data_IF_322722404385
#
_entry.id   IF_322722404385
#
_cell.length_a   1.000
_cell.length_b   1.000
_cell.length_c   1.000
_cell.angle_alpha   90.00
_cell.angle_beta   90.00
_cell.angle_gamma   90.00
#
_symmetry.space_group_name_H-M   'P 1'
#
loop_
_entity.id
_entity.type
_entity.pdbx_description
1 polymer ?
#
# COMPACT_ATOMS: atom_id res chain seq x y z
N UNK A 1 -11.60 61.81 6.32
CA UNK A 1 -10.81 60.30 7.06
C UNK A 1 -11.46 59.74 7.67
N UNK A 2 -13.09 59.84 8.41
CA UNK A 2 -13.96 59.51 9.21
C UNK A 2 -14.48 58.22 8.59
N UNK A 3 -14.85 58.15 7.34
CA UNK A 3 -15.58 57.61 6.70
C UNK A 3 -15.14 56.01 6.20
N UNK A 4 -14.06 55.70 6.39
CA UNK A 4 -13.14 54.80 5.84
C UNK A 4 -12.73 53.79 7.23
N UNK A 5 -13.05 54.38 8.15
CA UNK A 5 -12.46 53.35 9.62
C UNK A 5 -14.32 52.84 9.95
N UNK A 6 -15.39 53.07 9.38
CA UNK A 6 -16.49 52.43 9.99
C UNK A 6 -16.59 51.25 8.96
N UNK A 7 -16.04 50.93 7.85
CA UNK A 7 -16.35 49.79 6.55
C UNK A 7 -15.95 48.81 7.81
N UNK A 8 -14.43 48.61 8.43
CA UNK A 8 -13.72 47.55 8.58
C UNK A 8 -14.11 46.73 10.18
N UNK A 9 -15.08 47.98 11.05
CA UNK A 9 -15.51 47.49 12.04
C UNK A 9 -16.94 46.43 11.85
N UNK A 10 -17.22 46.11 11.09
CA UNK A 10 -18.84 45.55 10.49
C UNK A 10 -19.01 44.30 10.20
N UNK A 11 -17.36 43.46 9.95
CA UNK A 11 -17.53 42.02 9.88
C UNK A 11 -17.69 41.35 11.17
N UNK A 12 -18.70 41.12 11.52
CA UNK A 12 -18.90 40.41 12.49
C UNK A 12 -18.23 39.40 12.37
N UNK A 13 -17.90 38.37 13.04
CA UNK A 13 -17.73 36.81 14.06
C UNK A 13 -18.98 36.42 13.31
N UNK A 14 -18.40 36.06 11.96
CA UNK A 14 -19.51 34.81 11.20
C UNK A 14 -19.80 34.02 12.54
N UNK A 15 -20.25 33.45 12.88
CA UNK A 15 -19.98 32.33 13.87
C UNK A 15 -19.81 30.78 12.84
N UNK A 16 -18.26 30.82 12.85
CA UNK A 16 -17.72 29.54 12.51
C UNK A 16 -17.98 28.17 12.86
N UNK A 17 -19.01 28.31 14.17
CA UNK A 17 -19.73 27.02 14.89
C UNK A 17 -20.21 26.16 13.56
N UNK A 18 -20.98 26.66 12.88
CA UNK A 18 -22.15 25.92 11.47
C UNK A 18 -21.61 25.66 9.92
N UNK A 19 -19.64 25.82 9.69
CA UNK A 19 -19.55 25.57 9.06
C UNK A 19 -18.68 24.33 8.32
N UNK A 20 -18.45 23.20 9.75
CA UNK A 20 -17.64 22.45 9.22
C UNK A 20 -18.61 21.15 8.86
N UNK A 21 -19.76 21.35 8.79
CA UNK A 21 -20.77 20.66 8.03
C UNK A 21 -20.29 20.74 6.41
N UNK A 22 -19.65 21.66 5.96
CA UNK A 22 -19.66 22.08 4.76
C UNK A 22 -18.65 21.37 4.01
N UNK A 23 -17.67 20.66 5.03
CA UNK A 23 -16.30 20.50 4.43
C UNK A 23 -16.30 18.77 4.69
N UNK A 24 -15.62 17.77 4.01
CA UNK A 24 -15.58 16.81 4.09
C UNK A 24 -14.09 16.39 5.00
N UNK A 25 -13.72 15.84 5.83
CA UNK A 25 -12.65 15.63 6.26
C UNK A 25 -11.31 15.38 5.36
N UNK A 26 -10.19 15.25 5.03
CA UNK A 26 -9.41 15.41 4.02
C UNK A 26 -8.57 13.76 3.75
N UNK A 27 -8.84 13.18 5.15
CA UNK A 27 -8.31 11.87 4.99
C UNK A 27 -9.55 10.78 4.48
N UNK A 28 -10.75 11.04 4.99
CA UNK A 28 -11.64 10.23 4.66
C UNK A 28 -12.00 10.55 2.87
N UNK A 29 -11.48 11.73 2.22
CA UNK A 29 -11.69 12.54 1.19
C UNK A 29 -10.70 11.49 0.54
N UNK A 30 -9.54 11.19 0.85
CA UNK A 30 -8.42 10.40 0.56
C UNK A 30 -8.74 9.16 -0.01
N UNK A 31 -9.48 8.31 1.05
CA UNK A 31 -10.16 6.97 0.92
C UNK A 31 -11.19 6.70 0.53
N UNK A 32 -12.12 8.08 -0.40
CA UNK A 32 -13.33 8.06 -1.16
C UNK A 32 -12.69 8.17 -2.70
N UNK A 33 -11.34 8.87 -2.46
CA UNK A 33 -10.63 8.58 -3.81
C UNK A 33 -9.95 6.68 -4.17
N UNK A 34 -9.72 6.77 -3.08
CA UNK A 34 -9.14 5.42 -3.74
C UNK A 34 -10.18 4.00 -3.56
N UNK A 35 -11.25 4.43 -3.14
CA UNK A 35 -12.00 3.75 -3.46
C UNK A 35 -12.77 3.94 -4.66
N UNK A 36 -12.55 4.95 -5.43
CA UNK A 36 -12.97 4.74 -7.25
C UNK A 36 -11.75 4.18 -7.97
N UNK A 37 -10.49 4.04 -6.89
CA UNK A 37 -10.00 2.90 -7.75
C UNK A 37 -10.24 1.30 -7.74
N UNK A 38 -10.19 1.15 -6.52
CA UNK A 38 -11.39 -0.10 -6.08
C UNK A 38 -12.63 -0.35 -6.97
N UNK A 39 -13.10 0.68 -7.59
CA UNK A 39 -14.48 0.69 -8.59
C UNK A 39 -13.86 0.30 -9.86
N UNK A 40 -12.77 0.75 -9.72
CA UNK A 40 -12.09 0.27 -11.75
C UNK A 40 -11.65 -1.07 -11.80
N UNK A 41 -11.27 -1.86 -10.20
CA UNK A 41 -11.41 -3.09 -10.80
C UNK A 41 -11.96 -3.81 -10.41
N UNK A 42 -13.21 -3.49 -9.72
CA UNK A 42 -14.58 -3.80 -10.04
C UNK A 42 -15.60 -4.17 -11.23
N UNK A 43 -15.23 -3.02 -12.11
CA UNK A 43 -15.74 -2.63 -13.45
C UNK A 43 -15.58 -3.69 -14.34
N UNK A 44 -16.83 -4.66 -14.54
CA UNK A 44 -16.43 -6.38 -15.71
C UNK A 44 -16.71 -5.36 -17.08
N UNK A 45 -16.80 -4.50 -17.22
CA UNK A 45 -16.54 -3.40 -18.53
C UNK A 45 -14.79 -3.56 -18.76
N UNK A 46 -13.98 -3.65 -17.84
CA UNK A 46 -12.46 -3.31 -18.48
C UNK A 46 -12.16 -4.31 -18.30
N UNK A 47 -10.96 -4.11 -19.31
CA UNK A 47 -10.17 -5.79 -19.63
C UNK A 47 -9.82 -6.31 -18.52
N UNK A 48 -9.57 -7.61 -18.12
CA UNK A 48 -8.50 -8.19 -17.22
C UNK A 48 -7.31 -7.96 -16.48
N UNK A 49 -6.92 -7.60 -17.39
CA UNK A 49 -5.55 -7.08 -16.53
C UNK A 49 -5.16 -5.54 -16.50
N UNK A 50 -6.40 -4.78 -16.88
CA UNK A 50 -6.37 -3.27 -16.39
C UNK A 50 -6.94 -3.61 -14.74
N UNK A 51 -8.23 -4.92 -14.87
CA UNK A 51 -8.76 -4.51 -13.45
C UNK A 51 -7.74 -5.25 -12.50
N UNK A 52 -6.68 -6.26 -12.46
CA UNK A 52 -5.66 -6.79 -11.82
C UNK A 52 -4.74 -5.60 -11.39
N UNK A 53 -4.15 -4.44 -12.53
CA UNK A 53 -3.54 -3.57 -12.10
C UNK A 53 -4.47 -2.88 -11.11
N UNK A 54 -5.12 -2.25 -11.27
CA UNK A 54 -6.27 -1.40 -10.63
C UNK A 54 -6.38 -1.87 -9.08
N UNK A 55 -6.52 -3.31 -9.05
CA UNK A 55 -6.37 -3.68 -7.33
C UNK A 55 -5.25 -3.95 -6.35
N UNK A 56 -4.18 -4.15 -7.55
CA UNK A 56 -2.54 -3.77 -7.43
C UNK A 56 -2.16 -2.29 -6.68
N UNK A 57 -3.48 -1.47 -7.75
CA UNK A 57 -2.96 0.00 -7.09
C UNK A 57 -3.17 0.38 -6.13
N UNK A 58 -4.82 -0.22 -6.00
CA UNK A 58 -5.45 0.01 -4.75
C UNK A 58 -4.67 -0.42 -3.25
N UNK A 59 -4.18 -1.39 -3.65
CA UNK A 59 -3.48 -1.85 -2.07
C UNK A 59 -2.29 -1.07 -1.91
N UNK A 60 -1.55 -0.69 -2.93
CA UNK A 60 -0.06 0.43 -2.97
C UNK A 60 -0.30 1.67 -2.26
N UNK A 61 -1.80 2.17 -2.71
CA UNK A 61 -2.40 3.45 -2.70
C UNK A 61 -2.70 3.33 -1.04
N UNK A 62 -3.25 2.39 -0.26
CA UNK A 62 -3.35 2.18 0.92
C UNK A 62 -2.54 1.63 1.78
N UNK A 63 -1.39 1.21 1.17
CA UNK A 63 0.02 1.55 1.84
C UNK A 63 0.75 2.17 2.24
N UNK A 64 0.30 2.97 1.52
CA UNK A 64 1.41 4.75 1.20
C UNK A 64 0.13 5.46 2.43
N UNK A 65 -1.42 5.36 2.10
CA UNK A 65 -2.00 6.26 3.09
C UNK A 65 -1.42 5.43 4.81
N UNK A 66 -1.47 4.76 4.96
CA UNK A 66 -0.75 4.13 6.22
C UNK A 66 0.22 4.43 6.84
N UNK A 67 1.39 4.38 5.53
CA UNK A 67 2.53 5.20 6.29
C UNK A 67 2.60 6.59 6.34
N UNK A 68 1.93 7.08 5.75
CA UNK A 68 1.90 8.55 5.89
C UNK A 68 1.06 9.47 6.37
N UNK A 69 -0.24 8.99 6.07
CA UNK A 69 -1.12 9.59 6.76
C UNK A 69 -1.83 9.18 7.85
N UNK A 70 -1.64 8.19 8.19
CA UNK A 70 -1.94 7.04 9.64
C UNK A 70 -0.75 7.47 10.67
N UNK A 71 0.22 7.43 10.04
CA UNK A 71 1.52 7.62 10.38
C UNK A 71 1.55 9.30 10.96
N UNK A 72 1.64 10.27 10.43
CA UNK A 72 1.58 11.35 10.91
C UNK A 72 0.60 11.42 11.78
N UNK A 73 -0.69 11.56 11.59
CA UNK A 73 -1.59 11.59 12.75
C UNK A 73 -1.79 11.06 14.14
N UNK A 74 -0.71 10.35 13.78
CA UNK A 74 -0.47 9.10 15.09
C UNK A 74 0.82 9.90 16.13
N UNK A 75 1.47 10.48 15.00
CA UNK A 75 2.79 11.52 15.42
C UNK A 75 2.21 12.71 16.07
N UNK A 76 0.80 13.70 15.31
CA UNK A 76 0.00 14.45 16.09
C UNK A 76 -0.90 14.01 17.50
N UNK A 77 -0.75 12.70 17.15
CA UNK A 77 -1.69 12.48 18.87
C UNK A 77 -0.53 12.19 19.95
N UNK A 78 0.70 11.74 19.66
CA UNK A 78 1.38 11.85 20.84
C UNK A 78 2.23 13.32 20.86
N UNK A 79 1.96 14.41 20.19
CA UNK A 79 2.07 15.89 20.51
C UNK A 79 1.21 16.37 21.66
N UNK A 80 0.22 16.35 20.73
CA UNK A 80 -0.83 16.83 21.70
C UNK A 80 -2.80 16.00 21.22
N UNK A 81 -3.08 15.09 22.01
CA UNK A 81 -4.26 14.20 21.71
C UNK A 81 -5.48 15.13 21.37
N UNK A 82 -5.49 16.56 22.02
CA UNK A 82 -6.87 17.72 22.03
C UNK A 82 -6.91 18.37 20.56
N UNK A 83 -5.66 18.61 19.77
CA UNK A 83 -5.54 19.07 18.65
C UNK A 83 -6.55 18.90 17.65
N UNK A 84 -7.42 19.68 17.17
CA UNK A 84 -8.22 19.35 16.24
C UNK A 84 -7.95 20.06 14.81
N UNK A 85 -8.42 19.32 14.05
CA UNK A 85 -8.38 19.71 12.49
C UNK A 85 -9.46 21.17 12.10
N UNK A 86 -8.82 21.96 11.09
CA UNK A 86 -9.83 23.64 11.23
C UNK A 86 -10.95 23.25 10.49
N UNK A 87 -11.06 22.41 9.39
CA UNK A 87 -12.43 21.84 8.85
C UNK A 87 -13.10 21.21 9.04
N UNK A 88 -12.90 20.17 9.78
CA UNK A 88 -14.02 19.00 10.09
C UNK A 88 -13.90 19.09 11.64
N UNK A 89 -13.33 20.00 12.12
CA UNK A 89 -13.20 19.86 13.87
C UNK A 89 -13.16 18.69 14.48
N UNK A 90 -12.31 17.80 13.95
CA UNK A 90 -12.22 16.38 14.45
C UNK A 90 -10.68 16.22 14.83
N UNK A 91 -10.44 15.36 15.63
CA UNK A 91 -9.43 15.24 16.62
C UNK A 91 -8.11 14.22 15.93
N UNK A 92 -6.92 14.16 15.72
CA UNK A 92 -6.75 13.10 15.14
C UNK A 92 -6.64 11.81 15.36
N UNK A 93 -7.31 11.21 16.80
CA UNK A 93 -7.92 9.98 16.46
C UNK A 93 -9.04 9.70 16.25
N UNK A 94 -9.89 10.33 16.40
CA UNK A 94 -11.53 10.60 15.69
C UNK A 94 -11.03 10.19 13.78
N UNK A 95 -9.98 10.94 13.59
CA UNK A 95 -9.37 10.70 12.41
C UNK A 95 -8.91 9.11 11.94
N UNK A 96 -8.39 8.99 13.12
CA UNK A 96 -7.67 7.36 12.97
C UNK A 96 -8.70 7.17 12.74
N UNK A 97 -9.85 6.59 14.31
CA UNK A 97 -10.92 5.60 13.84
C UNK A 97 -12.19 5.56 13.07
N UNK A 98 -11.92 6.67 12.52
CA UNK A 98 -13.13 7.11 11.01
C UNK A 98 -12.73 6.42 9.85
N UNK A 99 -11.18 6.86 9.63
CA UNK A 99 -10.25 6.21 8.20
C UNK A 99 -10.70 4.64 8.73
N UNK A 100 -9.97 3.67 9.85
CA UNK A 100 -9.88 2.55 10.35
C UNK A 100 -11.30 1.56 9.61
N UNK A 101 -12.28 2.56 9.84
CA UNK A 101 -13.50 2.03 10.06
C UNK A 101 -14.25 2.18 8.21
N UNK A 102 -13.98 2.78 8.03
CA UNK A 102 -13.94 3.10 6.23
C UNK A 102 -13.01 2.01 5.52
N UNK A 103 -11.83 1.35 6.14
CA UNK A 103 -10.96 0.70 5.59
C UNK A 103 -11.24 -0.49 5.31
N UNK A 104 -11.76 -0.96 6.53
CA UNK A 104 -12.69 -2.18 6.79
C UNK A 104 -13.94 -2.49 5.64
N UNK A 105 -14.39 -1.85 5.36
CA UNK A 105 -15.80 -1.63 4.19
C UNK A 105 -15.03 -1.73 2.70
N UNK A 106 -14.02 -1.08 2.70
CA UNK A 106 -13.12 -0.99 1.38
C UNK A 106 -11.95 -2.59 0.76
N UNK A 107 -11.55 -2.90 2.16
CA UNK A 107 -10.77 -4.83 2.25
C UNK A 107 -12.01 -5.73 2.10
N UNK A 108 -12.87 -5.77 2.13
CA UNK A 108 -13.53 -6.90 2.28
C UNK A 108 -14.50 -6.59 0.89
N UNK A 109 -14.68 -5.85 0.51
CA UNK A 109 -14.83 -5.51 -1.59
C UNK A 109 -13.22 -5.98 -1.87
N UNK A 110 -12.55 -5.42 -1.91
CA UNK A 110 -11.53 -5.87 -2.83
C UNK A 110 -11.42 -7.47 -2.24
N UNK A 111 -11.29 -8.05 -1.40
CA UNK A 111 -11.03 -9.42 -1.40
C UNK A 111 -12.11 -9.77 -2.02
N UNK A 112 -13.43 -10.02 -2.33
CA UNK A 112 -14.35 -9.89 -3.24
C UNK A 112 -13.88 -9.78 -4.34
N UNK A 113 -13.19 -8.83 -4.91
CA UNK A 113 -13.10 -8.23 -6.65
C UNK A 113 -11.93 -8.87 -6.86
N UNK A 114 -10.81 -9.33 -5.53
CA UNK A 114 -9.62 -10.34 -5.81
C UNK A 114 -9.90 -11.37 -6.41
N UNK A 115 -11.07 -12.33 -5.46
CA UNK A 115 -11.50 -13.78 -5.86
C UNK A 115 -12.50 -13.75 -7.18
N UNK A 116 -13.00 -12.65 -7.31
CA UNK A 116 -13.53 -12.98 -8.74
C UNK A 116 -12.97 -12.30 -10.27
N UNK A 117 -11.58 -11.71 -9.46
CA UNK A 117 -10.74 -11.57 -10.90
C UNK A 117 -10.11 -13.29 -10.93
N UNK A 118 -9.57 -14.03 -9.51
CA UNK A 118 -9.29 -15.06 -9.49
C UNK A 118 -9.84 -16.21 -10.43
N UNK A 119 -10.98 -15.92 -10.65
CA UNK A 119 -12.20 -17.05 -11.59
C UNK A 119 -12.00 -16.59 -12.90
N UNK A 120 -11.63 -15.54 -13.19
CA UNK A 120 -11.50 -15.05 -14.58
C UNK A 120 -10.27 -15.40 -15.06
N UNK A 121 -9.26 -15.03 -14.35
CA UNK A 121 -7.60 -15.61 -14.32
C UNK A 121 -7.76 -17.08 -14.98
N UNK A 122 -8.39 -18.00 -14.44
CA UNK A 122 -8.29 -19.71 -14.52
C UNK A 122 -9.33 -19.86 -15.55
N UNK A 123 -9.60 -19.03 -16.43
CA UNK A 123 -10.68 -19.15 -17.69
C UNK A 123 -9.48 -18.74 -18.86
N UNK A 124 -8.71 -17.95 -18.16
CA UNK A 124 -7.66 -17.90 -19.51
C UNK A 124 -6.24 -18.36 -18.79
N UNK A 125 -6.38 -19.52 -18.37
CA UNK A 125 -5.64 -20.85 -18.17
C UNK A 125 -4.44 -20.31 -16.95
N UNK A 126 -4.53 -19.50 -16.33
CA UNK A 126 -3.71 -19.16 -14.79
C UNK A 126 -4.58 -19.17 -13.94
N UNK A 127 -4.23 -20.29 -13.15
CA UNK A 127 -4.33 -20.73 -11.43
C UNK A 127 -3.52 -20.47 -10.41
N UNK A 128 -3.93 -19.28 -9.62
CA UNK A 128 -3.54 -19.69 -8.23
C UNK A 128 -3.75 -20.54 -7.06
N UNK A 129 -3.37 -21.95 -6.79
CA UNK A 129 -3.46 -22.79 -6.46
C UNK A 129 -2.78 -22.68 -5.00
N UNK A 130 -4.23 -23.44 -4.02
CA UNK A 130 -3.54 -23.46 -2.69
C UNK A 130 -3.67 -24.97 -2.26
N UNK A 131 -2.64 -25.66 -1.26
CA UNK A 131 -2.40 -26.70 -1.15
C UNK A 131 -3.50 -27.93 -0.34
N UNK A 132 -4.47 -27.02 0.03
CA UNK A 132 -5.64 -27.84 0.34
C UNK A 132 -6.27 -28.49 -1.05
N UNK A 133 -6.53 -27.80 -1.93
CA UNK A 133 -7.03 -28.21 -3.19
C UNK A 133 -5.89 -28.54 -3.98
N UNK A 134 -4.50 -29.05 -3.75
CA UNK A 134 -3.19 -29.31 -4.48
C UNK A 134 -3.17 -31.07 -3.93
N UNK A 135 -2.67 -31.49 -5.41
CA UNK A 135 -3.20 -32.99 -5.68
C UNK A 135 -1.24 -33.72 -5.30
N UNK A 136 -1.33 -34.65 -4.21
CA UNK A 136 -0.51 -35.00 -3.81
C UNK A 136 0.93 -35.18 -4.76
N UNK A 137 0.77 -35.57 -5.68
CA UNK A 137 1.89 -35.59 -6.74
C UNK A 137 2.93 -33.92 -7.09
N UNK A 138 2.03 -33.06 -7.15
CA UNK A 138 2.40 -31.85 -7.02
C UNK A 138 2.64 -31.28 -6.08
N UNK A 139 2.36 -31.71 -4.50
CA UNK A 139 2.23 -31.06 -3.33
C UNK A 139 3.92 -32.04 -3.36
N UNK A 140 4.19 -33.36 -3.58
CA UNK A 140 5.80 -34.11 -3.18
C UNK A 140 6.44 -33.30 -3.72
N UNK A 141 6.25 -32.99 -5.35
CA UNK A 141 7.47 -32.25 -6.30
C UNK A 141 7.35 -30.98 -5.30
N UNK A 142 6.53 -30.14 -4.73
CA UNK A 142 6.63 -28.99 -4.28
C UNK A 142 7.37 -29.11 -3.23
N UNK A 143 7.42 -29.87 -2.10
CA UNK A 143 8.07 -30.14 -0.72
C UNK A 143 9.82 -30.63 -1.13
N UNK A 144 9.99 -31.49 -2.55
CA UNK A 144 11.58 -31.53 -3.00
C UNK A 144 11.79 -29.97 -3.42
N UNK A 145 11.39 -29.14 -4.12
CA UNK A 145 11.39 -27.89 -4.45
C UNK A 145 12.32 -27.01 -2.97
N UNK A 146 11.06 -26.83 -2.01
CA UNK A 146 11.14 -26.64 -0.64
C UNK A 146 12.37 -27.26 0.08
N UNK A 147 12.59 -28.23 0.34
CA UNK A 147 13.83 -28.94 0.51
C UNK A 147 15.14 -28.37 0.04
N UNK A 148 15.49 -28.18 -1.49
CA UNK A 148 16.55 -27.86 -2.28
C UNK A 148 16.55 -26.87 -1.89
N UNK A 149 15.50 -25.63 -2.21
CA UNK A 149 16.00 -24.15 -2.78
C UNK A 149 15.87 -23.45 -1.56
N UNK A 150 14.45 -23.91 -0.88
CA UNK A 150 14.21 -22.60 0.24
C UNK A 150 14.53 -23.00 1.27
N UNK A 151 14.80 -23.80 1.73
CA UNK A 151 14.98 -24.44 3.33
C UNK A 151 16.07 -24.31 3.64
N UNK A 152 17.50 -24.07 2.95
CA UNK A 152 18.75 -23.98 3.47
C UNK A 152 19.12 -22.14 3.68
N UNK A 153 17.85 -21.24 2.69
CA UNK A 153 18.00 -19.87 2.98
C UNK A 153 17.28 -19.25 3.87
N UNK A 154 16.42 -20.52 4.04
CA UNK A 154 15.41 -19.54 5.39
C UNK A 154 15.83 -19.20 6.16
N UNK A 155 16.21 -18.47 7.16
CA UNK A 155 16.13 -18.03 8.62
C UNK A 155 14.82 -18.36 9.40
N UNK A 156 14.80 -19.26 10.47
CA UNK A 156 13.84 -18.88 12.00
C UNK A 156 14.21 -18.36 12.75
N UNK A 157 13.50 -17.73 13.49
CA UNK A 157 13.56 -16.83 14.43
C UNK A 157 12.45 -17.52 15.58
N UNK A 158 12.74 -17.86 16.92
CA UNK A 158 11.38 -18.44 18.13
C UNK A 158 11.78 -17.04 19.13
N UNK A 159 10.89 -16.66 19.24
CA UNK A 159 11.12 -15.48 20.12
C UNK A 159 10.82 -16.31 21.88
N UNK A 160 11.62 -15.80 22.52
CA UNK A 160 11.39 -16.37 23.98
C UNK A 160 11.72 -14.83 24.98
N UNK A 161 11.94 -15.12 26.24
CA UNK A 161 11.81 -14.16 27.14
C UNK A 161 13.22 -13.78 27.08
N UNK A 162 14.14 -14.50 26.58
CA UNK A 162 15.97 -14.34 26.72
C UNK A 162 16.52 -13.69 25.02
N UNK A 163 15.30 -14.04 24.06
CA UNK A 163 15.57 -13.38 23.00
C UNK A 163 14.50 -12.15 22.40
N UNK A 164 15.59 -11.02 22.20
CA UNK A 164 14.81 -9.50 21.69
C UNK A 164 14.17 -9.89 20.12
N UNK A 165 12.63 -9.18 20.65
CA UNK A 165 12.16 -9.23 19.35
C UNK A 165 12.45 -8.67 18.10
N UNK A 166 12.97 -10.14 16.98
CA UNK A 166 13.00 -9.52 15.49
C UNK A 166 12.63 -8.09 15.13
N UNK A 167 13.88 -7.49 14.81
CA UNK A 167 13.17 -5.99 13.73
C UNK A 167 12.31 -6.45 12.50
N UNK A 168 10.95 -6.59 12.17
CA UNK A 168 10.07 -6.56 11.27
C UNK A 168 10.39 -5.57 9.97
N UNK A 169 11.08 -5.59 8.87
CA UNK A 169 10.70 -4.60 7.92
C UNK A 169 9.53 -4.00 7.37
N UNK A 170 9.54 -2.88 7.06
CA UNK A 170 8.10 -2.35 6.10
C UNK A 170 7.84 -2.77 5.52
N UNK A 171 6.38 -3.00 5.23
CA UNK A 171 5.62 -4.19 3.62
C UNK A 171 6.43 -5.87 3.66
N UNK A 172 7.43 -5.90 4.99
CA UNK A 172 7.98 -7.37 4.43
C UNK A 172 6.99 -8.25 5.22
N UNK A 173 6.79 -9.35 4.22
CA UNK A 173 6.29 -10.58 4.69
C UNK A 173 6.84 -11.56 5.59
N UNK A 174 6.01 -11.40 6.81
CA UNK A 174 6.58 -12.94 7.50
C UNK A 174 5.47 -14.13 7.55
N UNK A 175 6.16 -15.20 7.80
CA UNK A 175 5.19 -16.86 8.38
C UNK A 175 5.32 -16.58 9.97
N UNK A 176 4.40 -16.77 10.61
CA UNK A 176 4.36 -16.75 12.15
C UNK A 176 3.91 -17.82 12.36
N UNK A 177 4.00 -18.67 13.35
CA UNK A 177 4.22 -20.03 14.07
C UNK A 177 4.10 -19.87 15.26
N UNK A 178 2.84 -20.62 15.90
CA UNK A 178 2.64 -20.41 17.51
C UNK A 178 3.42 -22.04 17.27
N UNK A 179 4.30 -22.43 18.27
CA UNK A 179 4.80 -23.20 18.71
C UNK A 179 4.48 -24.00 20.10
N UNK A 180 4.55 -24.80 20.50
CA UNK A 180 4.18 -26.13 21.44
C UNK A 180 5.19 -26.68 21.76
N UNK A 181 5.47 -26.47 23.00
CA UNK A 181 6.75 -27.32 23.55
C UNK A 181 6.08 -28.86 24.07
N UNK A 182 6.69 -29.82 24.37
CA UNK A 182 6.31 -30.97 25.15
C UNK A 182 5.79 -30.75 26.72
N UNK A 183 6.19 -29.66 27.49
CA UNK A 183 5.65 -28.63 28.69
C UNK A 183 4.42 -27.71 27.67
N UNK A 184 3.89 -27.36 27.01
CA UNK A 184 2.65 -27.24 26.77
C UNK A 184 2.72 -25.68 26.54
N UNK A 185 4.01 -24.73 26.63
CA UNK A 185 4.61 -23.93 26.82
C UNK A 185 4.43 -23.24 24.96
N UNK A 186 3.61 -22.00 24.62
CA UNK A 186 3.39 -21.49 23.55
C UNK A 186 4.54 -20.29 23.38
N UNK A 187 5.22 -20.86 22.12
CA UNK A 187 6.32 -19.77 21.57
C UNK A 187 5.84 -18.96 20.69
N UNK A 188 6.29 -18.42 19.89
CA UNK A 188 6.08 -17.61 18.65
C UNK A 188 7.65 -18.00 17.68
N UNK A 189 7.22 -18.69 16.34
CA UNK A 189 8.49 -18.47 15.46
C UNK A 189 7.75 -17.65 14.69
N UNK A 190 9.23 -16.75 13.86
CA UNK A 190 9.07 -15.93 12.86
C UNK A 190 10.00 -16.42 11.75
N UNK A 191 9.44 -16.30 10.53
CA UNK A 191 10.17 -16.62 9.27
C UNK A 191 9.80 -15.28 8.39
N UNK A 192 11.13 -14.87 7.83
CA UNK A 192 11.28 -13.86 6.78
C UNK A 192 10.36 -14.30 5.02
N UNK A 193 9.75 -13.99 5.10
CA UNK A 193 8.88 -14.76 2.91
C UNK A 193 10.02 -13.54 2.34
N UNK A 194 11.05 -12.92 2.24
CA UNK A 194 11.12 -11.93 1.58
C UNK A 194 11.46 -12.29 0.02
N UNK A 195 10.74 -11.61 -0.89
CA UNK A 195 10.69 -11.56 -1.85
C UNK A 195 11.85 -11.10 -2.71
N UNK A 196 12.87 -10.85 -1.86
CA UNK A 196 14.42 -10.75 -2.64
C UNK A 196 15.06 -11.76 -3.08
N UNK A 197 14.98 -12.82 -2.43
CA UNK A 197 15.32 -13.94 -2.20
C UNK A 197 14.46 -15.05 -2.97
N UNK A 198 13.08 -15.31 -3.38
CA UNK A 198 12.45 -16.54 -3.92
C UNK A 198 11.55 -15.27 -4.67
N UNK A 199 11.34 -15.97 -5.96
CA UNK A 199 10.29 -15.22 -6.67
C UNK A 199 9.23 -15.50 -6.18
N UNK A 200 8.31 -14.84 -6.06
CA UNK A 200 7.00 -14.34 -5.90
C UNK A 200 5.73 -15.06 -5.97
N UNK A 201 5.86 -15.47 -7.69
CA UNK A 201 5.12 -16.37 -8.14
C UNK A 201 5.74 -17.91 -8.52
N UNK A 202 5.63 -19.17 -7.80
CA UNK A 202 6.29 -20.51 -8.37
C UNK A 202 5.97 -21.30 -8.76
N UNK A 203 6.09 -21.45 -9.78
CA UNK A 203 5.11 -22.60 -10.89
C UNK A 203 5.39 -23.63 -9.98
N UNK A 204 4.10 -24.80 -10.10
CA UNK A 204 3.61 -26.23 -9.61
C UNK A 204 4.46 -26.82 -10.83
N UNK A 205 5.14 -27.65 -10.46
CA UNK A 205 6.23 -28.52 -11.53
C UNK A 205 4.74 -29.51 -12.09
N UNK A 206 4.71 -30.01 -13.35
CA UNK A 206 3.79 -30.64 -13.91
C UNK A 206 2.52 -29.84 -13.99
N UNK A 207 2.41 -28.93 -14.23
CA UNK A 207 1.18 -28.03 -14.04
C UNK A 207 1.37 -26.76 -14.84
N UNK A 208 0.97 -26.86 -16.11
CA UNK A 208 1.16 -25.47 -16.52
C UNK A 208 0.63 -24.17 -16.42
N UNK A 209 0.81 -22.90 -16.30
CA UNK A 209 -0.17 -22.37 -16.11
C UNK A 209 -0.57 -21.99 -14.64
N UNK A 210 -0.21 -22.86 -13.52
CA UNK A 210 -0.34 -23.49 -12.06
C UNK A 210 0.68 -22.80 -11.31
N UNK A 211 0.45 -21.71 -10.43
CA UNK A 211 1.30 -21.21 -9.14
C UNK A 211 0.68 -21.35 -8.25
N UNK A 212 1.84 -20.85 -6.81
CA UNK A 212 1.69 -20.94 -5.61
C UNK A 212 2.51 -19.53 -5.28
N UNK A 213 1.71 -19.10 -4.46
CA UNK A 213 2.90 -18.09 -3.58
C UNK A 213 3.77 -18.49 -3.08
N UNK A 214 5.30 -17.90 -3.21
CA UNK A 214 6.14 -18.13 -2.10
C UNK A 214 5.84 -17.98 -0.59
N UNK A 215 5.34 -16.88 -0.61
CA UNK A 215 4.82 -16.84 1.45
C UNK A 215 3.85 -18.19 1.82
N UNK A 216 3.01 -19.04 0.57
CA UNK A 216 2.11 -19.90 0.98
C UNK A 216 2.93 -21.08 1.03
N UNK A 217 4.09 -21.02 0.07
CA UNK A 217 4.69 -22.25 0.22
C UNK A 217 5.48 -22.95 1.89
N UNK A 218 6.43 -21.50 1.94
CA UNK A 218 6.60 -21.18 2.96
C UNK A 218 6.14 -21.87 3.96
N UNK A 219 5.15 -20.91 4.31
CA UNK A 219 3.88 -21.06 5.32
C UNK A 219 3.23 -22.70 5.91
N UNK A 220 3.23 -23.42 4.68
CA UNK A 220 2.92 -24.76 4.56
C UNK A 220 4.17 -25.82 5.15
N UNK A 221 5.32 -25.42 4.38
CA UNK A 221 6.30 -26.40 4.77
C UNK A 221 7.15 -25.81 6.34
N UNK A 222 6.26 -24.66 6.52
CA UNK A 222 6.71 -24.14 8.09
C UNK A 222 7.43 -25.60 9.15
N UNK A 223 6.28 -26.23 9.62
CA UNK A 223 7.03 -27.59 10.27
C UNK A 223 8.25 -28.00 10.22
N UNK A 224 8.87 -28.04 9.01
CA UNK A 224 9.87 -28.65 8.48
C UNK A 224 11.45 -27.73 9.23
N UNK A 225 11.27 -26.32 9.43
CA UNK A 225 12.05 -25.15 9.77
C UNK A 225 11.90 -25.64 11.17
N UNK A 226 11.26 -26.01 12.08
CA UNK A 226 11.32 -25.89 14.00
C UNK A 226 11.19 -27.36 14.10
N UNK A 227 11.98 -28.41 13.90
CA UNK A 227 12.16 -29.35 14.30
C UNK A 227 12.41 -29.85 15.77
N UNK A 228 11.58 -30.38 16.33
CA UNK A 228 11.18 -30.84 17.82
C UNK A 228 10.24 -29.78 18.54
N UNK A 229 8.97 -28.81 17.52
CA UNK A 229 8.31 -28.23 18.28
C UNK A 229 6.99 -28.37 17.61
N UNK A 230 6.21 -28.64 17.87
CA UNK A 230 4.13 -28.75 17.50
C UNK A 230 4.04 -27.67 17.26
N UNK A 231 3.77 -27.30 15.88
CA UNK A 231 2.73 -26.25 15.15
C UNK A 231 1.40 -26.08 15.33
N UNK A 232 0.86 -25.24 16.70
CA UNK A 232 -0.53 -25.64 16.62
C UNK A 232 -1.30 -24.77 15.71
N UNK A 233 -0.99 -23.51 15.41
CA UNK A 233 -1.41 -22.46 14.37
C UNK A 233 -0.10 -21.78 13.53
N UNK A 234 -0.60 -21.27 12.38
CA UNK A 234 0.49 -20.70 11.46
C UNK A 234 -0.02 -19.40 10.56
N UNK A 235 0.27 -18.03 10.41
CA UNK A 235 -0.21 -17.42 9.79
C UNK A 235 1.01 -16.53 8.71
N UNK A 236 0.28 -15.69 7.41
CA UNK A 236 1.42 -14.59 7.39
C UNK A 236 1.25 -13.26 8.10
N UNK A 237 2.11 -12.76 7.93
CA UNK A 237 1.56 -11.34 8.56
C UNK A 237 2.84 -10.59 7.98
N UNK A 238 1.81 -8.93 7.56
CA UNK A 238 3.10 -8.06 7.43
C UNK A 238 2.45 -7.34 7.93
N UNK A 239 3.74 -5.84 8.22
CA UNK A 239 3.43 -4.98 9.09
C UNK A 239 4.14 -3.99 7.84
N UNK A 240 3.17 -2.66 7.90
CA UNK A 240 3.47 -1.53 7.92
C UNK A 240 3.82 -0.34 8.66
N UNK A 241 4.90 0.52 8.07
CA UNK A 241 5.62 1.20 9.30
C UNK A 241 5.40 2.95 8.93
N UNK A 242 5.44 3.74 10.24
CA UNK A 242 5.49 4.97 9.67
C UNK A 242 6.74 5.52 8.66
N UNK A 243 5.97 6.22 7.87
CA UNK A 243 7.12 6.60 6.27
C UNK A 243 7.63 8.42 6.57
N UNK A 244 6.84 8.71 7.56
CA UNK A 244 6.82 9.98 7.82
C UNK A 244 7.72 10.68 9.13
N UNK A 245 9.27 10.68 8.36
CA UNK A 245 9.81 11.58 9.35
C UNK A 245 9.94 13.19 8.93
N UNK A 246 10.00 14.01 9.70
CA UNK A 246 9.75 15.50 10.24
C UNK A 246 11.47 15.33 10.37
N UNK A 247 11.81 15.96 8.79
CA UNK A 247 13.66 15.78 8.43
C UNK A 247 14.21 17.42 9.45
N UNK A 248 13.18 18.58 9.65
CA UNK A 248 13.65 19.33 10.03
C UNK A 248 13.62 19.12 11.91
N UNK A 249 13.19 18.22 12.66
CA UNK A 249 13.40 17.94 13.74
C UNK A 249 14.81 16.83 13.85
N UNK A 250 15.89 16.63 12.86
CA UNK A 250 16.93 15.77 12.59
C UNK A 250 17.98 16.83 12.39
N UNK A 251 17.69 17.94 12.13
CA UNK A 251 18.92 18.71 11.69
C UNK A 251 19.86 19.00 12.71
N UNK A 252 21.04 18.51 12.36
CA UNK A 252 22.11 19.08 13.55
C UNK A 252 22.95 19.77 12.29
N UNK A 253 23.38 21.19 13.15
CA UNK A 253 24.62 22.31 12.12
C UNK A 253 25.31 21.58 12.16
N UNK A 254 26.31 20.54 12.77
CA UNK A 254 27.53 20.12 12.53
C UNK A 254 27.28 19.19 11.68
N UNK A 255 26.81 18.64 11.18
CA UNK A 255 26.69 17.62 10.02
C UNK A 255 26.54 17.93 8.80
N UNK A 256 27.29 17.66 7.76
CA UNK A 256 27.36 17.61 6.04
C UNK A 256 25.91 17.41 6.06
N UNK A 257 25.40 17.64 4.60
CA UNK A 257 23.73 17.79 4.01
C UNK A 257 23.72 15.97 3.73
N UNK A 258 24.86 15.33 3.72
CA UNK A 258 25.14 14.31 3.17
C UNK A 258 25.06 12.97 3.97
N UNK A 259 25.79 13.21 5.25
CA UNK A 259 25.74 12.57 6.09
C UNK A 259 24.16 12.80 7.26
N UNK A 260 23.79 14.03 7.29
CA UNK A 260 22.35 14.26 7.55
C UNK A 260 21.12 13.30 6.96
N UNK A 261 21.74 13.07 5.84
CA UNK A 261 20.31 12.22 4.82
C UNK A 261 20.80 11.13 4.97
N UNK A 262 22.25 10.54 5.42
CA UNK A 262 21.92 9.45 5.58
C UNK A 262 21.82 8.89 7.29
N UNK A 263 21.46 9.76 7.96
CA UNK A 263 20.86 9.29 9.34
C UNK A 263 19.27 9.15 9.09
N UNK A 264 19.09 10.10 8.73
CA UNK A 264 17.29 10.50 8.53
C UNK A 264 17.20 8.99 7.92
N UNK A 265 17.93 8.79 6.49
CA UNK A 265 17.06 7.19 6.13
C UNK A 265 18.01 5.95 6.86
N UNK A 266 18.78 5.92 7.60
CA UNK A 266 18.82 5.20 8.36
C UNK A 266 17.85 5.28 9.49
N UNK A 267 16.87 6.45 10.16
CA UNK A 267 16.12 6.24 11.19
C UNK A 267 14.78 6.15 10.42
N UNK A 268 14.69 6.30 9.16
CA UNK A 268 13.45 5.54 8.15
C UNK A 268 13.09 4.38 8.76
N UNK A 269 13.81 3.40 8.65
CA UNK A 269 14.52 2.02 8.62
C UNK A 269 13.37 1.37 9.72
N UNK A 270 13.19 2.11 11.03
CA UNK A 270 13.11 1.77 12.34
C UNK A 270 12.07 2.83 12.87
N UNK A 271 11.01 3.63 12.18
CA UNK A 271 9.57 3.91 12.25
C UNK A 271 8.64 3.34 12.97
N UNK A 272 7.90 3.18 13.86
CA UNK A 272 6.95 2.89 14.79
C UNK A 272 6.13 2.17 13.38
N UNK A 273 5.38 1.08 14.24
CA UNK A 273 4.11 0.22 13.30
C UNK A 273 3.28 1.03 13.43
N UNK A 274 2.46 0.99 12.02
CA UNK A 274 1.40 1.85 12.13
C UNK A 274 -0.02 0.38 11.79
N UNK A 275 0.41 -0.51 11.16
CA UNK A 275 -0.79 -1.66 10.97
C UNK A 275 -0.19 -2.75 10.91
N UNK A 276 -0.85 -3.68 11.31
CA UNK A 276 -0.77 -5.39 11.05
C UNK A 276 -1.57 -6.47 10.31
N UNK A 277 -1.08 -6.54 9.20
CA UNK A 277 -2.10 -7.16 8.85
C UNK A 277 -1.71 -9.41 8.86
N UNK A 278 -3.00 -9.70 9.07
CA UNK A 278 -2.67 -11.55 8.94
C UNK A 278 -3.61 -11.98 7.88
N UNK A 279 -2.96 -13.11 7.61
CA UNK A 279 -3.74 -13.68 6.14
C UNK A 279 -4.84 -14.82 7.00
N UNK A 280 -4.83 -15.11 7.98
CA UNK A 280 -5.27 -16.06 8.62
C UNK A 280 -5.24 -16.17 10.22
N UNK A 281 -6.64 -16.60 10.67
CA UNK A 281 -7.44 -16.42 12.07
C UNK A 281 -5.89 -16.66 12.72
N UNK A 282 -5.32 -16.38 13.79
CA UNK A 282 -4.49 -16.83 14.62
C UNK A 282 -4.93 -16.00 16.15
N UNK A 283 -4.61 -17.36 17.35
CA UNK A 283 -4.72 -17.13 18.98
C UNK A 283 -4.98 -15.84 19.72
N UNK A 284 -5.78 -15.59 19.85
CA UNK A 284 -5.70 -13.89 20.16
C UNK A 284 -4.39 -13.79 21.49
N UNK A 285 -4.01 -14.55 22.09
CA UNK A 285 -2.86 -14.41 23.21
C UNK A 285 -1.88 -14.31 22.46
N UNK A 286 -1.78 -14.28 21.05
CA UNK A 286 -0.60 -14.50 20.24
C UNK A 286 -0.54 -12.90 19.29
N UNK A 287 -1.71 -12.14 19.00
CA UNK A 287 -2.26 -11.35 18.36
C UNK A 287 -1.39 -10.16 19.25
N UNK A 288 -2.18 -10.57 20.47
CA UNK A 288 -2.11 -9.40 21.65
C UNK A 288 -0.26 -9.49 22.30
N UNK A 289 0.47 -10.50 22.12
CA UNK A 289 1.94 -10.48 22.00
C UNK A 289 2.93 -9.95 21.02
N UNK A 290 2.24 -9.99 20.11
CA UNK A 290 2.72 -9.27 18.30
C UNK A 290 2.72 -7.61 18.78
N UNK A 291 1.09 -7.57 19.01
CA UNK A 291 1.12 -6.11 19.12
C UNK A 291 2.23 -5.40 20.50
N UNK A 292 2.22 -6.12 21.50
CA UNK A 292 2.75 -6.04 22.59
C UNK A 292 4.33 -5.00 22.28
N UNK A 293 4.67 -6.15 21.45
CA UNK A 293 6.15 -6.18 20.82
C UNK A 293 6.38 -5.12 19.91
N UNK A 294 5.47 -5.43 19.05
CA UNK A 294 5.12 -3.71 18.05
C UNK A 294 5.18 -2.74 18.78
N UNK A 295 4.45 -2.75 19.99
CA UNK A 295 4.20 -1.34 20.37
C UNK A 295 2.74 -0.60 19.50
N UNK A 296 1.73 -1.66 19.31
CA UNK A 296 0.70 -0.98 18.15
C UNK A 296 -0.67 -1.23 18.95
N UNK A 297 -1.58 -0.59 18.41
CA UNK A 297 -2.70 -0.72 18.96
C UNK A 297 -3.45 -1.83 18.81
N UNK A 298 -3.91 -3.09 19.16
CA UNK A 298 -5.18 -3.93 18.50
C UNK A 298 -5.91 -3.51 17.72
N UNK A 299 -6.76 -2.22 17.88
CA UNK A 299 -7.26 -1.62 16.52
C UNK A 299 -7.00 -1.53 15.25
N UNK A 300 -5.66 -2.08 15.04
CA UNK A 300 -5.29 -1.70 14.00
C UNK A 300 -4.39 -3.12 13.26
N UNK A 301 -4.92 -4.37 13.63
CA UNK A 301 -5.13 -5.51 13.32
C UNK A 301 -5.86 -6.23 12.48
N UNK A 302 -5.26 -6.09 11.27
CA UNK A 302 -5.89 -6.34 10.10
C UNK A 302 -5.97 -7.81 9.48
N UNK A 303 -7.08 -8.65 9.32
CA UNK A 303 -7.53 -10.03 9.03
C UNK A 303 -7.76 -9.87 7.67
N UNK A 304 -7.47 -10.61 6.36
CA UNK A 304 -7.67 -10.43 5.30
C UNK A 304 -7.67 -11.96 4.41
N UNK A 305 -8.71 -12.23 3.60
CA UNK A 305 -8.79 -13.24 3.25
C UNK A 305 -8.15 -13.74 1.89
N UNK A 306 -7.44 -12.22 1.47
CA UNK A 306 -7.27 -12.16 0.32
C UNK A 306 -5.10 -12.19 0.26
N UNK A 307 -4.50 -12.40 -0.42
CA UNK A 307 -3.11 -12.17 -0.18
C UNK A 307 -2.53 -10.76 0.18
N UNK A 308 -1.47 -11.03 1.59
CA UNK A 308 -1.31 -9.26 2.10
C UNK A 308 -0.12 -8.38 1.30
N UNK A 309 0.01 -8.78 0.03
CA UNK A 309 0.37 -7.88 -1.22
C UNK A 309 0.10 -8.14 -2.07
N UNK A 310 -0.32 -7.36 -3.18
CA UNK A 310 -1.12 -7.87 -4.91
C UNK A 310 0.25 -7.66 -5.56
N UNK A 311 1.10 -7.21 -5.62
CA UNK A 311 2.24 -6.79 -6.55
C UNK A 311 2.46 -8.08 -7.35
N UNK A 312 2.33 -9.37 -6.71
CA UNK A 312 2.49 -10.11 -7.77
C UNK A 312 1.66 -10.32 -8.83
N UNK A 313 0.40 -9.63 -8.96
CA UNK A 313 -0.55 -9.43 -9.81
C UNK A 313 0.11 -9.06 -11.71
N UNK A 314 1.02 -7.86 -11.33
CA UNK A 314 1.42 -7.42 -12.54
C UNK A 314 2.92 -8.02 -13.20
N UNK A 315 3.33 -9.40 -12.38
CA UNK A 315 3.74 -10.58 -13.02
C UNK A 315 2.84 -11.35 -13.18
N UNK A 316 1.78 -11.32 -13.47
CA UNK A 316 0.52 -11.81 -14.19
C UNK A 316 0.02 -11.65 -15.02
N UNK A 317 0.32 -10.28 -15.04
CA UNK A 317 0.26 -9.23 -16.51
C UNK A 317 0.93 -9.77 -17.39
N UNK A 318 2.54 -9.60 -16.55
CA UNK A 318 3.53 -9.92 -18.11
C UNK A 318 3.48 -11.30 -18.63
N UNK A 319 2.70 -12.40 -17.97
CA UNK A 319 2.73 -13.59 -18.87
C UNK A 319 1.65 -13.20 -19.31
N UNK A 320 0.38 -12.74 -19.75
CA UNK A 320 -0.76 -12.76 -20.48
C UNK A 320 -0.25 -11.22 -21.68
N UNK A 321 0.60 -11.01 -21.54
CA UNK A 321 0.98 -9.82 -22.31
C UNK A 321 0.75 -10.08 -24.01
N UNK A 322 1.08 -11.56 -24.04
CA UNK A 322 0.68 -12.17 -25.58
C UNK A 322 -1.35 -12.11 -25.86
N UNK A 323 -1.78 -11.54 -25.08
CA UNK A 323 -3.55 -11.64 -25.36
C UNK A 323 -3.87 -9.96 -25.34
N UNK A 324 -4.11 -8.93 -26.23
CA UNK A 324 -4.20 -8.01 -26.55
C UNK A 324 -5.53 -7.90 -25.78
N UNK A 325 -6.67 -8.79 -26.44
CA UNK A 325 -7.76 -8.34 -25.40
C UNK A 325 -8.00 -8.05 -24.50
N UNK A 326 -7.19 -8.55 -23.49
CA UNK A 326 -7.18 -8.81 -22.37
C UNK A 326 -6.53 -7.17 -21.38
N UNK A 327 -6.37 -6.24 -22.25
CA UNK A 327 -5.85 -4.92 -22.11
C UNK A 327 -6.47 -3.64 -22.76
N UNK A 328 -6.71 -2.72 -22.38
CA UNK A 328 -6.92 -1.39 -23.34
C UNK A 328 -5.95 -1.62 -24.21
N UNK A 329 -6.56 -1.18 -25.77
CA UNK A 329 -5.88 -0.51 -26.76
C UNK A 329 -4.69 0.03 -26.86
N UNK A 330 -3.62 -0.34 -27.14
CA UNK A 330 -2.84 1.20 -27.09
C UNK A 330 -3.34 2.30 -27.61
N UNK A 331 -3.06 3.23 -26.78
CA UNK A 331 -3.66 4.96 -27.43
C UNK A 331 -2.61 5.25 -28.63
N UNK A 332 -2.70 5.55 -29.72
CA UNK A 332 -2.23 6.20 -30.86
C UNK A 332 -1.72 7.49 -30.68
N UNK A 333 -0.39 7.87 -30.77
CA UNK A 333 -0.59 9.34 -30.26
C UNK A 333 -1.67 10.55 -31.34
N UNK A 334 -2.45 10.51 -30.89
CA UNK A 334 -3.07 11.72 -32.13
C UNK A 334 -2.04 13.03 -32.85
N UNK A 335 -1.67 13.03 -33.87
CA UNK A 335 -1.22 13.70 -34.77
C UNK A 335 -0.90 15.43 -33.78
N UNK A 336 0.05 15.82 -33.65
CA UNK A 336 0.15 17.39 -33.14
C UNK A 336 -0.74 18.44 -33.98
N UNK A 337 -1.86 18.86 -33.79
CA UNK A 337 -2.27 19.28 -34.75
C UNK A 337 -1.44 20.72 -34.64
N UNK A 338 -1.11 21.12 -35.72
CA UNK A 338 -0.08 22.26 -36.20
C UNK A 338 -1.10 23.72 -36.13
N UNK A 339 -0.30 23.94 -34.73
CA UNK A 339 -0.99 25.27 -34.02
C UNK A 339 -0.39 26.56 -34.88
N UNK A 340 -0.81 27.38 -36.42
CA UNK A 340 0.02 28.63 -36.38
C UNK A 340 -0.38 29.69 -35.92
N UNK A 341 0.28 30.50 -35.85
CA UNK A 341 -0.10 31.35 -35.00
C UNK A 341 -1.49 32.57 -35.90
N UNK A 342 -1.93 31.83 -36.57
CA UNK A 342 -2.89 32.23 -37.33
C UNK A 342 -4.21 31.78 -36.88
N UNK A 343 -4.02 31.10 -36.36
CA UNK A 343 -5.65 30.40 -35.92
C UNK A 343 -6.36 30.83 -34.42
N UNK A 344 -7.32 31.81 -34.85
CA UNK A 344 -7.55 32.46 -33.74
C UNK A 344 -8.17 31.81 -32.28
N UNK A 345 -8.47 30.28 -32.15
CA UNK A 345 -8.68 29.72 -31.07
C UNK A 345 -7.39 29.43 -30.40
N UNK A 346 -6.01 29.95 -31.23
CA UNK A 346 -4.80 29.89 -29.85
C UNK A 346 -4.52 31.13 -29.26
N UNK A 347 -4.74 32.27 -29.78
CA UNK A 347 -4.66 33.59 -29.52
C UNK A 347 -6.05 33.61 -27.95
N UNK A 348 -6.90 32.74 -28.14
CA UNK A 348 -8.17 32.46 -26.83
C UNK A 348 -7.69 31.38 -25.74
N UNK A 349 -7.23 30.34 -26.72
CA UNK A 349 -6.07 29.74 -25.51
C UNK A 349 -5.44 29.87 -24.55
N UNK A 350 -3.92 30.67 -24.81
CA UNK A 350 -3.44 31.16 -24.36
C UNK A 350 -3.58 32.15 -23.47
N UNK A 351 -4.62 32.86 -23.62
CA UNK A 351 -5.24 34.07 -22.04
C UNK A 351 -5.99 33.77 -21.38
N UNK A 352 -6.29 32.29 -21.90
CA UNK A 352 -7.35 31.28 -20.12
C UNK A 352 -6.42 30.32 -20.07
N UNK A 353 -6.22 30.22 -19.14
CA UNK A 353 -5.14 29.36 -18.21
C UNK A 353 -5.56 27.60 -18.77
N UNK A 354 -5.27 26.91 -19.86
CA UNK A 354 -5.77 25.70 -20.03
C UNK A 354 -4.54 24.95 -20.47
N UNK A 355 -3.28 25.11 -20.38
CA UNK A 355 -1.93 24.45 -20.17
C UNK A 355 -2.00 22.95 -20.06
N UNK A 356 -3.18 23.22 -19.18
CA UNK A 356 -3.40 21.12 -18.82
C UNK A 356 -3.67 20.92 -19.84
N UNK A 357 -4.78 20.76 -21.23
CA UNK A 357 -4.83 19.92 -22.41
C UNK A 357 -3.72 20.00 -23.45
N UNK A 358 -3.07 21.10 -23.18
CA UNK A 358 -1.95 20.77 -24.17
C UNK A 358 -0.94 19.83 -23.92
N UNK A 359 -0.42 19.62 -22.40
CA UNK A 359 0.45 18.96 -21.62
C UNK A 359 -0.18 17.30 -22.35
N UNK A 360 -1.26 16.58 -22.16
CA UNK A 360 -2.09 15.43 -22.40
C UNK A 360 -1.67 14.87 -23.87
N UNK A 361 -1.70 16.58 -25.09
CA UNK A 361 -1.34 15.96 -26.21
C UNK A 361 0.34 16.37 -26.65
N UNK A 362 0.97 14.74 -26.80
CA UNK A 362 2.15 14.30 -27.81
C UNK A 362 3.60 15.73 -27.36
N UNK A 363 4.28 14.49 -26.88
CA UNK A 363 5.89 15.13 -27.31
C UNK A 363 5.91 15.54 -28.52
N UNK A 364 5.42 16.30 -29.31
CA UNK A 364 6.13 16.97 -30.45
C UNK A 364 6.44 18.49 -30.43
N UNK A 365 7.10 18.69 -31.74
CA UNK A 365 7.73 20.32 -31.27
C UNK A 365 6.86 20.95 -30.58
N UNK A 366 6.55 21.23 -29.56
CA UNK A 366 6.54 22.31 -28.41
C UNK A 366 6.11 23.68 -29.13
N UNK A 367 4.66 24.05 -28.70
CA UNK A 367 4.11 25.54 -28.92
C UNK A 367 5.55 26.64 -28.54
N UNK A 368 6.01 27.18 -29.66
CA UNK A 368 6.70 27.85 -29.76
C UNK A 368 6.44 29.39 -27.92
N UNK A 369 5.45 28.84 -27.45
CA UNK A 369 5.44 29.75 -26.29
C UNK A 369 5.99 28.56 -25.00
N UNK A 370 6.73 27.55 -25.07
CA UNK A 370 6.52 26.54 -24.09
C UNK A 370 8.50 26.34 -24.71
N UNK A 371 9.08 27.59 -25.76
CA UNK A 371 11.05 27.14 -25.98
C UNK A 371 11.29 28.27 -25.33
N UNK A 372 11.02 29.32 -24.38
CA UNK A 372 11.53 30.28 -24.53
C UNK A 372 12.89 29.52 -23.22
N UNK A 373 14.15 30.01 -22.99
CA UNK A 373 14.98 29.46 -22.47
C UNK A 373 14.75 30.26 -20.92
N UNK A 374 15.43 29.49 -19.77
CA UNK A 374 14.97 29.36 -18.75
C UNK A 374 15.71 30.89 -17.88
N UNK A 375 15.47 31.84 -18.30
CA UNK A 375 15.51 32.97 -17.30
C UNK A 375 14.51 33.76 -17.09
N UNK A 376 12.93 33.38 -17.40
CA UNK A 376 11.89 33.67 -16.87
C UNK A 376 11.16 32.20 -16.66
N UNK A 377 11.14 32.02 -15.56
CA UNK A 377 9.99 30.94 -14.75
C UNK A 377 9.17 31.71 -14.38
N UNK A 378 8.11 32.09 -15.49
CA UNK A 378 6.71 32.33 -14.50
C UNK A 378 6.08 31.17 -14.24
N UNK A 379 6.13 30.55 -13.21
CA UNK A 379 5.46 29.91 -11.95
C UNK A 379 3.85 30.02 -12.75
N UNK A 380 2.93 29.05 -13.50
CA UNK A 380 1.89 29.65 -13.12
C UNK A 380 1.57 28.54 -12.18
N UNK A 381 0.47 29.46 -11.02
CA UNK A 381 -0.27 28.52 -9.90
C UNK A 381 -1.25 27.75 -10.10
N UNK A 382 -1.31 26.44 -10.01
CA UNK A 382 -2.30 25.61 -10.03
C UNK A 382 -3.54 25.97 -8.82
N UNK A 383 -4.95 26.00 -9.59
CA UNK A 383 -5.91 26.49 -9.01
C UNK A 383 -6.79 25.26 -9.34
#
# INVERSE_FOLDING_TARGET
MQAFEVFIRGKGKRNMENTYHCYANRELSWLRFNERVLEEAEDSRLPLCERLSFLSIFQSNLDEFFMVRIGSLQDQMLLDKNARENKTNMTSGEQIDAALAFIHKLTARRDAAYNGLLEQLAEQGIRLLDFAHMEEESRAELEKLFRQDYLPLLSSFIISKKQAFPFLKNKGIYAVAVLSTKAEKKKIGIVPCGSEIFPRLVPVPGRTGCFILSEELILHFLPLLYKGYKVSSKTLARITRNADIDADLIYDEDLNYRDHMAEVVKKRKKLAPVRLELSREIDEEIIQSLCKNLKLDPKRVFEYDSPLDHSFLFQIEDQLRSHTDLFFAPRTRSPALHWTSANPSFRRSCRRTSCSIIRMRASGPSCSCCTKPPATRMWCPSR
#
